data_IF_640207051394
#
_entry.id   IF_640207051394
#
_cell.length_a   1.000
_cell.length_b   1.000
_cell.length_c   1.000
_cell.angle_alpha   90.00
_cell.angle_beta   90.00
_cell.angle_gamma   90.00
#
_symmetry.space_group_name_H-M   'P 1'
#
loop_
_entity.id
_entity.type
_entity.pdbx_description
1 polymer ?
#
# COMPACT_ATOMS: atom_id res chain seq x y z
N UNK A 1 -0.30 -6.73 -22.88
CA UNK A 1 -0.26 -5.00 -22.45
C UNK A 1 1.17 -4.90 -22.47
N UNK A 2 1.78 -3.83 -22.95
CA UNK A 2 3.23 -3.70 -23.06
C UNK A 2 3.74 -2.47 -21.55
N UNK A 3 4.10 -3.06 -20.63
CA UNK A 3 4.81 -2.27 -19.69
C UNK A 3 6.09 -1.75 -19.65
N UNK A 4 6.77 -2.69 -20.36
CA UNK A 4 8.15 -2.40 -20.29
C UNK A 4 8.80 -1.48 -20.47
N UNK A 5 10.12 -1.47 -19.29
CA UNK A 5 10.41 -0.47 -19.02
C UNK A 5 9.89 1.03 -18.59
N UNK A 6 8.46 0.78 -18.27
CA UNK A 6 7.74 1.43 -17.31
C UNK A 6 8.03 1.81 -15.83
N UNK A 7 8.21 2.89 -15.11
CA UNK A 7 8.22 3.00 -13.61
C UNK A 7 6.75 2.87 -12.93
N UNK A 8 7.08 2.36 -11.92
CA UNK A 8 5.81 2.26 -11.01
C UNK A 8 5.72 3.15 -9.45
N UNK A 9 5.52 4.19 -9.96
CA UNK A 9 5.65 5.48 -8.95
C UNK A 9 4.29 5.80 -8.15
N UNK A 10 2.89 5.96 -8.67
CA UNK A 10 1.92 6.13 -8.01
C UNK A 10 0.99 5.87 -9.63
N UNK A 11 -0.51 5.10 -9.25
CA UNK A 11 -1.42 4.88 -9.83
C UNK A 11 -2.10 6.27 -10.49
N UNK A 12 -1.77 6.65 -10.92
CA UNK A 12 -2.31 7.94 -11.14
C UNK A 12 -2.02 7.62 -13.03
N UNK A 13 -0.67 7.23 -12.79
CA UNK A 13 0.13 7.16 -14.14
C UNK A 13 -0.26 5.82 -14.72
N UNK A 14 -1.07 5.29 -13.86
CA UNK A 14 -1.87 3.72 -15.01
C UNK A 14 -2.82 4.04 -15.27
N UNK A 15 -3.85 2.92 -16.53
CA UNK A 15 -4.91 3.01 -16.35
C UNK A 15 -5.44 1.82 -15.93
N UNK A 16 -6.71 1.61 -15.92
CA UNK A 16 -8.02 1.49 -15.18
C UNK A 16 -7.64 -0.43 -15.82
N UNK A 17 -7.49 -0.29 -16.96
CA UNK A 17 -6.68 -1.60 -17.65
C UNK A 17 -5.52 -2.12 -17.72
N UNK A 18 -4.49 -1.79 -17.32
CA UNK A 18 -3.14 -1.46 -16.40
C UNK A 18 -3.22 -2.61 -15.69
N UNK A 19 -3.73 -1.34 -14.59
CA UNK A 19 -4.17 -1.86 -13.16
C UNK A 19 -4.68 -3.21 -12.45
N UNK A 20 -5.53 -3.53 -13.91
CA UNK A 20 -6.48 -4.62 -13.96
C UNK A 20 -5.57 -6.27 -14.34
N UNK A 21 -4.46 -5.54 -15.50
CA UNK A 21 -3.94 -6.38 -15.88
C UNK A 21 -2.66 -6.91 -15.37
N UNK A 22 -2.27 -6.29 -13.94
CA UNK A 22 -1.33 -6.07 -13.02
C UNK A 22 -2.00 -7.41 -11.73
N UNK A 23 -3.28 -7.25 -11.25
CA UNK A 23 -3.87 -7.60 -10.58
C UNK A 23 -4.48 -9.16 -11.50
N UNK A 24 -4.43 -9.24 -12.72
CA UNK A 24 -4.81 -10.36 -13.16
C UNK A 24 -3.30 -11.50 -13.13
N UNK A 25 -2.06 -10.77 -13.81
CA UNK A 25 -0.95 -11.45 -13.69
C UNK A 25 -0.38 -11.83 -12.09
N UNK A 26 -0.87 -10.59 -11.14
CA UNK A 26 -0.75 -11.12 -9.94
C UNK A 26 -1.15 -12.59 -9.37
N UNK A 27 -2.24 -12.79 -9.54
CA UNK A 27 -3.21 -14.17 -9.43
C UNK A 27 -2.59 -15.07 -10.30
N UNK A 28 -2.07 -14.98 -11.40
CA UNK A 28 -1.56 -15.87 -12.54
C UNK A 28 -0.42 -16.71 -11.48
N UNK A 29 0.77 -15.84 -11.18
CA UNK A 29 1.72 -15.58 -10.73
C UNK A 29 1.87 -16.39 -9.32
N UNK A 30 0.59 -16.19 -8.33
CA UNK A 30 0.85 -16.59 -7.25
C UNK A 30 -0.04 -17.80 -7.36
N UNK A 31 -0.60 -18.23 -8.44
CA UNK A 31 -1.00 -19.53 -8.89
C UNK A 31 0.05 -20.67 -9.23
N UNK A 32 0.84 -19.83 -10.23
CA UNK A 32 2.14 -21.04 -10.30
C UNK A 32 3.15 -21.43 -9.34
N UNK A 33 3.54 -20.58 -8.29
CA UNK A 33 3.75 -20.36 -7.32
C UNK A 33 3.00 -21.57 -6.67
N UNK A 34 1.71 -21.59 -5.87
CA UNK A 34 1.16 -22.69 -5.30
C UNK A 34 1.67 -23.93 -5.89
N UNK A 35 1.14 -24.07 -7.10
CA UNK A 35 1.49 -25.46 -8.41
C UNK A 35 2.87 -26.00 -8.40
N UNK A 36 3.98 -25.10 -8.00
CA UNK A 36 5.55 -25.34 -7.88
C UNK A 36 5.73 -25.39 -9.48
N UNK A 37 4.92 -24.48 -10.51
CA UNK A 37 5.37 -24.22 -11.82
C UNK A 37 6.32 -23.08 -11.84
N UNK A 38 7.68 -23.57 -12.23
CA UNK A 38 8.56 -22.71 -12.44
C UNK A 38 8.29 -21.30 -13.62
N UNK A 39 8.35 -20.21 -13.28
CA UNK A 39 8.45 -19.04 -13.41
C UNK A 39 10.23 -17.52 -13.43
N UNK A 40 10.90 -18.20 -13.54
CA UNK A 40 11.87 -17.80 -13.52
C UNK A 40 12.68 -17.24 -14.70
N UNK A 41 11.78 -15.99 -15.69
CA UNK A 41 12.04 -15.90 -17.21
C UNK A 41 12.71 -14.07 -16.97
N UNK A 42 13.39 -13.94 -15.41
CA UNK A 42 14.04 -12.59 -15.70
C UNK A 42 15.55 -13.14 -15.00
N UNK A 43 15.72 -14.46 -15.33
CA UNK A 43 17.00 -14.83 -14.71
C UNK A 43 18.61 -14.28 -15.09
N UNK A 44 19.16 -14.66 -14.55
CA UNK A 44 20.41 -13.05 -14.79
C UNK A 44 20.50 -11.66 -14.58
N UNK A 45 19.16 -11.36 -14.26
CA UNK A 45 18.78 -9.68 -13.87
C UNK A 45 18.68 -9.62 -12.67
N UNK A 46 19.53 -8.00 -12.22
CA UNK A 46 19.92 -7.75 -10.96
C UNK A 46 19.02 -6.80 -10.35
N UNK A 47 18.71 -6.61 -9.41
CA UNK A 47 17.91 -5.16 -8.86
C UNK A 47 18.67 -4.61 -7.74
N UNK A 48 18.24 -3.26 -7.51
CA UNK A 48 18.56 -2.63 -5.98
C UNK A 48 17.08 -2.28 -5.26
N UNK A 49 17.56 -2.36 -4.01
CA UNK A 49 16.46 -2.03 -3.21
C UNK A 49 17.31 -1.12 -2.50
N UNK A 50 16.14 -0.24 -2.15
CA UNK A 50 16.96 1.51 -1.73
C UNK A 50 15.88 1.34 -0.56
N UNK A 51 16.51 1.26 0.76
CA UNK A 51 15.22 1.98 1.85
C UNK A 51 16.33 2.91 2.93
N UNK A 52 15.51 3.74 2.89
CA UNK A 52 15.37 4.84 3.27
C UNK A 52 14.78 4.87 4.87
N UNK A 53 13.72 4.30 4.67
CA UNK A 53 12.57 3.45 5.71
C UNK A 53 12.67 2.29 5.93
N UNK A 54 12.95 1.56 7.10
CA UNK A 54 12.97 -0.06 7.28
C UNK A 54 11.61 -0.55 7.17
N UNK A 55 11.89 -1.60 6.18
CA UNK A 55 10.41 -2.93 6.31
C UNK A 55 10.69 -3.98 6.29
N UNK A 56 10.37 -4.86 7.02
CA UNK A 56 10.10 -6.28 6.79
C UNK A 56 9.64 -6.80 5.71
N UNK A 57 8.34 -6.91 5.64
CA UNK A 57 7.58 -7.11 4.34
C UNK A 57 7.85 -6.72 3.44
N UNK A 58 8.34 -5.56 3.17
CA UNK A 58 8.51 -4.76 1.87
C UNK A 58 9.76 -5.47 1.00
N UNK A 59 10.70 -5.38 2.06
CA UNK A 59 12.05 -6.23 1.71
C UNK A 59 11.51 -7.39 1.12
N UNK A 60 11.27 -8.63 2.32
CA UNK A 60 11.24 -9.73 1.83
C UNK A 60 9.81 -9.67 0.87
N UNK A 61 9.11 -9.60 0.14
CA UNK A 61 8.47 -9.48 -0.80
C UNK A 61 8.98 -9.13 -1.79
N UNK A 62 10.01 -8.34 -1.97
CA UNK A 62 10.80 -8.12 -3.20
C UNK A 62 11.70 -8.81 -3.30
N UNK A 63 12.59 -9.64 -2.46
CA UNK A 63 13.87 -10.56 -2.38
C UNK A 63 12.91 -11.55 -2.91
N UNK A 64 12.04 -12.33 -2.29
CA UNK A 64 11.54 -13.08 -2.11
C UNK A 64 10.96 -13.76 -3.99
N UNK A 65 9.86 -12.11 -4.64
CA UNK A 65 9.18 -12.36 -5.60
C UNK A 65 10.50 -12.26 -6.48
N UNK A 66 11.39 -11.56 -6.49
CA UNK A 66 13.11 -11.98 -6.86
C UNK A 66 13.68 -12.68 -7.85
N UNK A 67 13.75 -13.40 -6.09
CA UNK A 67 14.30 -14.58 -6.38
C UNK A 67 13.31 -15.39 -7.24
N UNK A 68 11.90 -15.84 -6.65
CA UNK A 68 11.01 -16.64 -8.03
C UNK A 68 11.23 -16.41 -9.17
N UNK A 69 11.26 -14.66 -9.68
CA UNK A 69 11.28 -14.76 -11.03
C UNK A 69 12.54 -14.86 -11.50
N UNK A 70 13.71 -15.46 -10.42
CA UNK A 70 15.29 -15.94 -11.09
C UNK A 70 16.18 -14.58 -10.54
N UNK A 71 16.09 -13.70 -10.18
CA UNK A 71 16.84 -12.47 -10.11
C UNK A 71 17.59 -12.22 -9.16
N UNK A 72 18.90 -11.26 -8.96
CA UNK A 72 19.53 -10.96 -7.83
C UNK A 72 19.55 -9.74 -7.27
N UNK A 73 19.32 -9.94 -6.08
CA UNK A 73 18.71 -8.57 -5.38
C UNK A 73 19.97 -8.15 -4.66
N UNK A 74 20.42 -6.69 -4.49
CA UNK A 74 21.14 -5.82 -3.59
C UNK A 74 20.49 -5.24 -2.77
N UNK A 75 20.52 -5.40 -1.76
CA UNK A 75 19.98 -4.41 -0.73
C UNK A 75 20.84 -3.20 0.10
N UNK A 76 20.23 -2.15 -0.44
CA UNK A 76 21.03 -0.82 0.63
C UNK A 76 20.42 0.01 1.48
N UNK A 77 20.51 -0.66 2.37
CA UNK A 77 19.82 0.28 3.90
C UNK A 77 19.98 1.59 4.16
N UNK A 78 19.70 2.10 4.86
CA UNK A 78 19.58 3.54 5.34
C UNK A 78 21.43 4.17 6.01
N UNK A 79 21.98 2.98 6.74
CA UNK A 79 23.06 3.07 7.03
C UNK A 79 23.89 3.27 6.14
N UNK A 80 24.28 2.07 4.69
CA UNK A 80 24.70 2.06 4.09
C UNK A 80 24.52 2.40 2.41
N UNK A 81 23.70 3.22 2.42
CA UNK A 81 23.69 4.51 1.50
C UNK A 81 23.98 5.96 1.55
N UNK A 82 25.08 6.09 0.48
CA UNK A 82 25.20 7.59 0.04
C UNK A 82 24.40 8.62 0.15
N UNK A 83 23.18 8.16 -0.09
CA UNK A 83 21.89 8.60 -1.12
C UNK A 83 21.68 10.02 -0.76
N UNK A 84 21.19 11.40 -0.94
CA UNK A 84 21.38 12.65 -0.33
C UNK A 84 22.26 12.97 0.55
N UNK A 85 23.48 12.09 0.93
CA UNK A 85 23.97 12.86 1.75
C UNK A 85 25.26 13.56 1.36
N UNK A 86 26.09 12.45 0.50
CA UNK A 86 27.60 12.39 0.03
C UNK A 86 27.45 12.37 -1.84
N UNK A 87 26.51 11.90 -2.35
CA UNK A 87 26.11 11.66 -3.55
C UNK A 87 25.11 12.03 -3.63
N UNK A 88 24.42 13.02 -4.50
CA UNK A 88 22.82 13.60 -5.05
C UNK A 88 21.98 12.43 -5.61
N UNK A 89 21.10 12.37 -5.36
CA UNK A 89 19.70 11.22 -6.18
C UNK A 89 19.87 11.20 -7.25
N UNK A 90 20.23 12.44 -8.40
CA UNK A 90 20.81 12.22 -9.54
C UNK A 90 21.85 10.79 -9.84
N UNK A 91 22.77 11.43 -9.38
CA UNK A 91 23.87 10.65 -9.64
C UNK A 91 23.80 8.81 -9.15
N UNK A 92 23.34 9.36 -7.74
CA UNK A 92 23.05 7.89 -7.24
C UNK A 92 21.95 6.92 -8.76
N UNK A 93 20.76 7.82 -8.57
CA UNK A 93 20.01 7.29 -10.08
C UNK A 93 21.44 6.47 -11.73
N UNK A 94 21.76 7.37 -11.69
CA UNK A 94 23.06 6.87 -13.25
C UNK A 94 23.85 6.02 -12.98
N UNK A 95 24.62 5.85 -11.30
CA UNK A 95 25.30 4.86 -10.88
C UNK A 95 24.35 3.44 -11.28
N UNK A 96 23.46 3.18 -10.20
CA UNK A 96 22.86 2.47 -10.18
C UNK A 96 21.78 2.13 -11.75
N UNK A 97 21.02 2.88 -12.23
CA UNK A 97 20.76 2.39 -13.70
C UNK A 97 21.88 1.93 -14.55
N UNK A 98 23.57 1.82 -14.54
CA UNK A 98 24.14 1.38 -14.92
C UNK A 98 24.55 -0.13 -14.99
N UNK A 99 24.15 -0.80 -13.62
CA UNK A 99 24.60 -1.38 -12.87
C UNK A 99 23.36 -2.43 -12.37
N UNK A 100 22.39 -1.99 -12.66
CA UNK A 100 21.31 -2.82 -12.44
C UNK A 100 20.03 -2.90 -13.18
N UNK A 101 19.12 -3.56 -13.29
CA UNK A 101 18.16 -3.44 -14.70
C UNK A 101 16.70 -3.15 -13.92
N UNK A 102 16.78 -2.79 -12.64
CA UNK A 102 15.59 -2.35 -12.29
C UNK A 102 15.65 -1.95 -10.44
N UNK A 103 15.53 -0.88 -10.04
CA UNK A 103 15.60 -0.16 -8.64
C UNK A 103 14.14 0.17 -7.66
N UNK A 104 14.40 -0.24 -6.85
CA UNK A 104 13.04 -0.31 -6.11
C UNK A 104 13.71 0.71 -5.05
N UNK A 105 12.60 1.97 -4.46
CA UNK A 105 12.66 2.86 -3.80
C UNK A 105 11.84 2.73 -2.66
N UNK A 106 12.01 2.49 -1.09
CA UNK A 106 11.45 2.94 0.27
C UNK A 106 11.56 3.96 0.54
N UNK A 107 11.32 5.11 0.95
CA UNK A 107 11.56 6.23 1.89
C UNK A 107 10.57 7.12 2.15
N UNK A 108 10.92 8.78 1.85
CA UNK A 108 10.58 10.03 2.47
C UNK A 108 9.44 11.10 0.96
N UNK A 109 9.88 11.31 0.26
CA UNK A 109 9.26 12.30 -0.49
C UNK A 109 9.04 11.65 -1.53
N UNK A 110 7.84 11.71 -2.33
CA UNK A 110 7.70 11.18 -3.59
C UNK A 110 8.57 11.86 -5.01
N UNK A 111 8.94 13.40 -4.65
CA UNK A 111 10.10 13.78 -5.71
C UNK A 111 11.12 13.10 -5.30
N UNK A 112 11.66 12.47 -4.25
CA UNK A 112 12.60 11.50 -4.36
C UNK A 112 12.88 10.07 -5.61
N UNK A 113 11.83 9.83 -5.55
CA UNK A 113 11.34 8.53 -6.47
C UNK A 113 11.25 8.51 -7.76
N UNK A 114 10.83 10.09 -7.91
CA UNK A 114 10.31 10.85 -9.48
C UNK A 114 11.75 10.79 -10.12
N UNK A 115 12.69 11.87 -9.05
CA UNK A 115 13.82 11.86 -9.60
C UNK A 115 14.85 10.71 -9.53
N UNK A 116 14.63 9.34 -9.14
CA UNK A 116 15.08 8.45 -8.88
C UNK A 116 15.15 7.74 -10.85
N UNK A 117 13.68 7.86 -10.74
CA UNK A 117 13.23 7.37 -11.99
C UNK A 117 13.61 7.87 -13.53
N UNK A 118 13.88 9.72 -13.25
CA UNK A 118 13.86 10.75 -14.35
C UNK A 118 15.43 10.21 -14.84
N UNK A 119 16.18 10.06 -13.44
CA UNK A 119 17.95 9.38 -14.12
C UNK A 119 18.07 8.06 -14.22
N UNK A 120 17.57 7.50 -13.85
CA UNK A 120 18.13 5.92 -13.92
C UNK A 120 18.44 5.00 -15.17
N UNK A 121 17.22 5.49 -16.25
CA UNK A 121 17.34 4.68 -17.54
C UNK A 121 16.80 3.31 -17.36
N UNK A 122 16.38 2.87 -15.94
CA UNK A 122 15.74 1.83 -15.78
C UNK A 122 14.74 2.10 -14.92
N UNK A 123 13.35 0.93 -15.40
CA UNK A 123 12.45 0.79 -14.40
C UNK A 123 12.96 1.25 -12.55
N UNK A 124 12.18 2.10 -12.34
CA UNK A 124 12.16 2.55 -10.59
C UNK A 124 10.77 1.94 -9.87
N UNK A 125 10.43 1.14 -9.19
CA UNK A 125 9.50 0.86 -8.23
C UNK A 125 9.48 1.64 -6.84
N UNK A 126 8.51 2.21 -6.81
CA UNK A 126 7.95 3.18 -5.36
C UNK A 126 7.37 2.25 -4.39
N UNK A 127 8.44 1.51 -3.42
CA UNK A 127 7.85 1.05 -2.54
C UNK A 127 6.84 1.53 -1.48
N UNK A 128 7.16 2.58 -0.88
CA UNK A 128 6.38 3.77 -0.09
C UNK A 128 7.26 4.67 -0.23
N UNK A 129 6.65 6.02 -0.34
CA UNK A 129 7.02 7.28 -0.22
C UNK A 129 5.76 8.06 1.00
N UNK A 130 6.12 9.13 1.45
CA UNK A 130 4.90 10.04 1.93
C UNK A 130 3.60 10.29 1.32
N UNK A 131 3.40 10.30 0.51
CA UNK A 131 2.17 10.47 -0.88
C UNK A 131 1.72 9.11 -1.55
N UNK A 132 2.47 8.06 -1.91
CA UNK A 132 1.49 7.07 -2.12
C UNK A 132 2.54 5.96 -1.82
N UNK A 133 1.95 4.31 -1.97
CA UNK A 133 2.16 3.39 -2.04
C UNK A 133 1.53 2.17 -2.98
N UNK A 134 1.93 2.06 -4.51
CA UNK A 134 1.37 1.56 -5.51
C UNK A 134 1.26 0.60 -5.20
N UNK A 135 2.56 -0.43 -4.78
CA UNK A 135 2.66 -1.81 -4.94
C UNK A 135 1.96 -2.45 -3.51
N UNK A 136 1.43 -1.79 -2.80
CA UNK A 136 0.29 -2.33 -2.18
C UNK A 136 -1.13 -2.52 -2.49
N UNK A 137 -1.70 -1.40 -3.36
CA UNK A 137 -2.76 -1.26 -3.63
C UNK A 137 -3.16 -2.43 -5.19
N UNK A 138 -2.32 -2.82 -5.35
CA UNK A 138 -2.14 -4.22 -6.59
C UNK A 138 -2.31 -5.56 -5.41
N UNK A 139 -1.52 -5.55 -4.44
CA UNK A 139 -2.33 -6.46 -3.55
C UNK A 139 -3.45 -6.56 -2.68
N UNK A 140 -3.82 -5.02 -2.46
CA UNK A 140 -5.36 -4.99 -1.71
C UNK A 140 -6.47 -5.70 -2.77
N UNK A 141 -6.20 -5.03 -4.02
CA UNK A 141 -7.55 -5.15 -4.80
C UNK A 141 -7.13 -6.98 -5.30
N UNK A 142 -6.34 -7.52 -5.09
CA UNK A 142 -5.74 -8.95 -5.06
C UNK A 142 -6.88 -9.79 -4.36
N UNK A 143 -6.79 -9.40 -3.06
CA UNK A 143 -7.23 -9.62 -1.78
C UNK A 143 -8.64 -9.29 -1.72
N UNK A 144 -9.06 -8.26 -2.31
CA UNK A 144 -10.72 -7.70 -2.28
C UNK A 144 -11.26 -8.28 -3.38
N UNK A 145 -10.67 -9.13 -4.19
CA UNK A 145 -10.83 -10.24 -5.19
C UNK A 145 -11.38 -11.60 -5.58
N UNK A 146 -9.88 -11.70 -4.63
CA UNK A 146 -10.25 -13.16 -3.85
C UNK A 146 -10.67 -13.34 -3.12
N UNK A 147 -11.43 -12.55 -2.19
CA UNK A 147 -12.73 -12.74 -0.99
C UNK A 147 -14.32 -12.07 -1.41
N UNK A 148 -14.18 -11.49 -2.47
CA UNK A 148 -15.69 -10.60 -2.68
C UNK A 148 -15.59 -11.23 -4.06
N UNK A 149 -15.18 -11.52 -5.19
CA UNK A 149 -15.21 -12.18 -6.15
C UNK A 149 -15.53 -11.23 -7.82
N UNK A 150 -15.43 -9.90 -6.74
CA UNK A 150 -15.10 -8.76 -7.66
C UNK A 150 -14.49 -7.63 -6.86
N UNK A 151 -14.20 -6.36 -8.25
CA UNK A 151 -13.65 -5.20 -7.73
C UNK A 151 -15.01 -4.18 -8.02
N UNK A 152 -15.25 -3.89 -9.17
CA UNK A 152 -16.49 -2.36 -9.66
C UNK A 152 -17.93 -2.90 -8.55
N UNK A 153 -17.93 -1.73 -8.13
CA UNK A 153 -19.37 -1.49 -7.32
C UNK A 153 -19.23 -2.31 -5.77
N UNK A 154 -17.64 -2.43 -5.54
CA UNK A 154 -17.25 -2.55 -3.94
C UNK A 154 -16.97 -0.96 -3.08
N UNK A 155 -18.16 -1.49 -2.20
CA UNK A 155 -17.72 -0.35 -1.26
C UNK A 155 -16.82 -0.31 -0.15
N UNK A 156 -15.52 0.50 -0.31
CA UNK A 156 -14.64 0.67 0.39
C UNK A 156 -14.52 1.82 1.32
N UNK A 157 -14.44 1.15 2.55
CA UNK A 157 -14.51 2.33 3.86
C UNK A 157 -12.41 2.58 4.53
N UNK A 158 -12.21 3.62 4.45
CA UNK A 158 -10.96 3.85 5.23
C UNK A 158 -11.36 4.57 6.38
N UNK A 159 -10.61 3.95 7.33
CA UNK A 159 -10.81 4.52 8.68
C UNK A 159 -9.35 4.81 9.75
N UNK A 160 -9.52 6.07 9.71
CA UNK A 160 -8.03 6.73 10.13
C UNK A 160 -7.70 7.92 9.31
N UNK A 161 -6.40 7.93 9.19
CA UNK A 161 -5.66 9.34 8.86
C UNK A 161 -5.63 9.49 7.33
N UNK A 162 -6.47 9.57 6.67
CA UNK A 162 -6.51 9.74 5.04
C UNK A 162 -5.54 10.47 4.38
N UNK A 163 -4.78 11.30 4.66
CA UNK A 163 -4.05 12.28 4.18
C UNK A 163 -2.95 11.89 3.50
N UNK A 164 -2.06 10.70 4.00
CA UNK A 164 -0.94 10.32 3.51
C UNK A 164 -1.01 8.90 2.54
N UNK A 165 -0.01 8.35 2.19
CA UNK A 165 0.22 7.37 1.04
C UNK A 165 -0.96 6.28 1.42
N UNK A 166 -1.54 5.81 2.28
CA UNK A 166 -2.58 5.03 2.00
C UNK A 166 -3.96 5.64 1.86
N UNK A 167 -4.61 6.72 2.28
CA UNK A 167 -5.42 6.93 2.39
C UNK A 167 -5.51 7.83 0.67
N UNK A 168 -4.35 8.03 0.29
CA UNK A 168 -4.18 8.78 -1.32
C UNK A 168 -4.31 7.48 -2.35
N UNK A 169 -3.32 6.45 -1.73
CA UNK A 169 -3.21 5.67 -2.62
C UNK A 169 -4.66 4.62 -2.88
N UNK A 170 -5.25 4.70 -2.07
CA UNK A 170 -6.48 3.49 -1.91
C UNK A 170 -7.51 4.58 -2.86
N UNK A 171 -7.87 5.53 -2.71
CA UNK A 171 -8.73 6.66 -3.48
C UNK A 171 -8.32 6.57 -4.69
N UNK A 172 -7.00 6.70 -5.44
CA UNK A 172 -6.97 6.55 -6.79
C UNK A 172 -7.29 5.95 -6.88
N UNK A 173 -7.12 4.68 -6.47
CA UNK A 173 -7.07 2.79 -7.07
C UNK A 173 -8.80 2.78 -7.21
N UNK A 174 -9.63 2.82 -6.02
CA UNK A 174 -10.70 2.90 -5.93
C UNK A 174 -11.54 3.64 -7.09
N UNK A 175 -11.11 5.47 -7.14
CA UNK A 175 -11.53 6.26 -8.58
C UNK A 175 -11.12 5.21 -9.94
N UNK A 176 -9.74 4.52 -10.21
CA UNK A 176 -10.05 4.02 -11.21
C UNK A 176 -10.55 2.67 -11.85
N UNK A 177 -11.19 1.92 -10.32
CA UNK A 177 -11.45 0.45 -10.90
C UNK A 177 -12.83 0.65 -10.42
N UNK A 178 -13.62 1.67 -10.23
CA UNK A 178 -15.31 1.87 -10.38
C UNK A 178 -15.34 1.18 -9.12
N UNK A 179 -15.09 1.50 -8.30
CA UNK A 179 -15.05 1.02 -6.22
C UNK A 179 -15.67 2.48 -6.06
N UNK A 180 -16.59 2.26 -4.89
CA UNK A 180 -16.63 3.23 -4.15
C UNK A 180 -16.02 3.79 -2.84
N UNK A 181 -15.47 4.85 -3.02
CA UNK A 181 -14.40 5.30 -2.03
C UNK A 181 -14.75 6.05 -0.61
N UNK A 182 -14.93 5.81 0.39
CA UNK A 182 -15.18 6.65 1.93
C UNK A 182 -14.46 6.87 2.80
N UNK A 183 -13.65 8.36 2.51
CA UNK A 183 -12.93 8.38 4.02
C UNK A 183 -13.70 8.53 4.81
N UNK A 184 -13.73 7.83 5.74
CA UNK A 184 -14.34 7.88 7.18
C UNK A 184 -13.64 8.13 8.26
N UNK A 185 -13.30 9.24 8.67
CA UNK A 185 -12.51 10.34 9.48
C UNK A 185 -12.45 11.78 10.16
N UNK A 186 -12.15 12.31 10.96
CA UNK A 186 -12.66 13.68 11.26
C UNK A 186 -11.61 14.41 10.08
N UNK A 187 -11.96 15.20 9.86
CA UNK A 187 -12.21 16.49 8.65
C UNK A 187 -10.60 16.81 8.57
N UNK A 188 -10.02 16.74 9.75
CA UNK A 188 -8.49 17.65 9.66
C UNK A 188 -7.66 16.55 8.97
N UNK A 189 -8.14 14.77 8.69
CA UNK A 189 -7.60 13.79 8.02
C UNK A 189 -8.04 13.75 6.57
N UNK A 190 -8.88 14.03 6.08
CA UNK A 190 -9.19 13.90 4.52
C UNK A 190 -8.20 14.39 4.09
N UNK A 191 -8.07 13.36 2.76
CA UNK A 191 -7.24 13.68 1.46
C UNK A 191 -7.17 15.48 1.54
N UNK A 192 -5.98 15.14 0.40
CA UNK A 192 -5.95 16.71 -0.37
C UNK A 192 -6.66 17.02 -1.13
N UNK A 193 -7.34 17.82 -1.20
CA UNK A 193 -8.73 18.77 -2.32
C UNK A 193 -8.44 18.59 -3.47
N UNK A 194 -6.96 18.63 -4.12
CA UNK A 194 -6.52 18.38 -5.55
C UNK A 194 -6.83 17.39 -5.62
N UNK A 195 -5.89 16.03 -5.12
CA UNK A 195 -6.13 14.84 -5.33
C UNK A 195 -7.96 14.49 -5.00
N UNK A 196 -9.09 14.74 -4.25
CA UNK A 196 -9.99 14.58 -4.15
C UNK A 196 -11.09 14.74 -5.66
N UNK A 197 -10.26 16.16 -6.03
CA UNK A 197 -11.44 16.33 -7.34
C UNK A 197 -10.76 15.77 -8.76
N UNK A 198 -9.59 15.20 -8.47
CA UNK A 198 -9.06 14.55 -9.40
C UNK A 198 -9.52 13.07 -9.47
N UNK A 199 -9.78 12.55 -8.07
CA UNK A 199 -10.71 11.43 -8.10
C UNK A 199 -11.96 11.40 -8.47
N UNK A 200 -12.51 12.33 -8.43
CA UNK A 200 -14.10 12.46 -8.34
C UNK A 200 -14.04 12.83 -9.89
N UNK A 201 -13.23 13.45 -10.65
CA UNK A 201 -12.98 13.44 -12.50
C UNK A 201 -13.00 12.38 -12.93
N UNK A 202 -12.33 11.37 -12.27
CA UNK A 202 -11.72 9.70 -12.40
C UNK A 202 -12.71 9.11 -12.41
N UNK A 203 -13.74 9.34 -11.30
CA UNK A 203 -15.10 8.55 -10.93
C UNK A 203 -16.33 8.59 -11.63
N UNK A 204 -16.23 9.63 -12.79
CA UNK A 204 -17.23 10.26 -13.63
C UNK A 204 -17.24 9.15 -14.81
N UNK A 205 -15.57 9.05 -14.89
CA UNK A 205 -15.67 8.01 -16.46
C UNK A 205 -16.00 6.62 -15.97
N UNK A 206 -15.38 6.37 -14.38
CA UNK A 206 -15.67 4.44 -14.10
C UNK A 206 -16.46 4.08 -13.90
N UNK A 207 -17.42 5.04 -13.26
CA UNK A 207 -18.80 5.06 -12.13
C UNK A 207 -18.45 4.50 -10.87
N UNK A 208 -17.79 5.43 -10.56
CA UNK A 208 -16.76 4.75 -8.86
C UNK A 208 -17.91 6.43 -8.14
N UNK A 209 -17.77 6.10 -6.86
CA UNK A 209 -18.38 7.21 -6.11
C UNK A 209 -16.86 7.90 -5.05
N UNK A 210 -16.77 9.10 -4.75
CA UNK A 210 -15.48 9.76 -3.57
C UNK A 210 -16.49 10.26 -2.64
N UNK A 211 -16.21 9.75 -1.60
CA UNK A 211 -17.00 10.41 -0.32
C UNK A 211 -16.23 10.04 0.84
N UNK A 212 -16.62 11.57 1.62
CA UNK A 212 -16.00 11.88 2.54
C UNK A 212 -16.61 12.36 3.83
N UNK A 213 -16.49 11.92 5.17
CA UNK A 213 -17.17 11.75 6.18
C UNK A 213 -17.20 11.79 7.58
N UNK A 214 -17.41 12.52 8.41
CA UNK A 214 -17.37 12.36 9.80
C UNK A 214 -18.25 11.17 10.66
N UNK A 215 -18.98 10.91 9.77
CA UNK A 215 -19.99 9.80 10.69
C UNK A 215 -19.59 8.71 10.33
N UNK A 216 -19.45 7.62 11.47
CA UNK A 216 -19.27 6.20 11.18
C UNK A 216 -20.05 5.22 10.84
N UNK A 217 -21.51 5.71 11.47
CA UNK A 217 -22.69 5.01 10.92
C UNK A 217 -23.37 5.01 9.35
N UNK A 218 -22.94 6.09 9.05
CA UNK A 218 -23.16 6.46 7.40
C UNK A 218 -22.06 6.42 6.55
N UNK A 219 -20.66 6.57 7.27
CA UNK A 219 -19.62 5.72 6.14
C UNK A 219 -19.98 4.34 6.53
N UNK A 220 -19.90 3.68 6.95
CA UNK A 220 -19.59 2.26 6.88
C UNK A 220 -21.07 1.58 6.73
N UNK A 221 -22.12 2.28 6.62
CA UNK A 221 -23.40 1.81 5.60
C UNK A 221 -23.02 1.20 4.40
N UNK A 222 -23.46 -0.75 4.68
CA UNK A 222 -22.98 -1.36 3.16
C UNK A 222 -21.75 -1.36 2.79
N UNK A 223 -20.97 -1.22 3.82
CA UNK A 223 -19.79 -1.59 3.25
C UNK A 223 -18.89 -3.01 3.24
N UNK A 224 -18.61 -2.93 1.92
CA UNK A 224 -17.66 -4.57 1.75
C UNK A 224 -16.65 -4.49 2.06
N UNK A 225 -15.86 -3.35 2.27
CA UNK A 225 -14.42 -3.72 2.98
C UNK A 225 -14.31 -2.39 3.79
N UNK A 226 -13.84 -2.54 5.25
CA UNK A 226 -13.55 -1.56 6.15
C UNK A 226 -11.27 -1.55 6.17
N UNK A 227 -11.08 -0.49 6.00
CA UNK A 227 -9.44 -1.09 5.95
C UNK A 227 -9.31 0.75 7.03
N UNK A 228 -8.29 0.10 7.77
CA UNK A 228 -7.13 0.85 8.60
C UNK A 228 -5.96 0.84 8.71
N UNK A 229 -5.26 1.74 9.07
CA UNK A 229 -3.38 1.65 8.96
C UNK A 229 -3.11 2.31 10.64
N UNK A 230 -2.10 2.52 10.98
CA UNK A 230 -1.43 3.26 12.69
C UNK A 230 -1.86 4.28 12.22
N UNK A 231 -2.29 4.99 13.10
CA UNK A 231 -2.68 6.10 13.52
C UNK A 231 -1.63 7.56 13.27
N UNK A 232 -0.24 6.88 14.03
CA UNK A 232 0.59 7.72 14.06
C UNK A 232 2.07 6.45 13.32
N UNK A 233 2.87 7.13 12.63
CA UNK A 233 4.03 6.86 11.77
C UNK A 233 5.09 6.52 12.96
N UNK A 234 5.89 5.41 13.07
CA UNK A 234 6.96 5.53 13.91
C UNK A 234 8.05 6.41 13.36
N UNK A 235 8.71 6.97 14.81
CA UNK A 235 9.45 8.51 14.39
C UNK A 235 9.14 9.34 14.74
N UNK A 236 7.69 9.59 14.76
CA UNK A 236 6.74 10.89 15.38
C UNK A 236 6.79 11.53 16.13
N UNK A 237 7.07 12.98 16.62
CA UNK A 237 7.03 12.92 18.14
C UNK A 237 6.08 12.85 18.98
N UNK A 238 5.90 12.95 20.62
CA UNK A 238 5.06 12.47 21.18
C UNK A 238 3.89 13.35 21.27
N UNK A 239 3.54 14.66 20.90
CA UNK A 239 2.41 15.37 20.82
C UNK A 239 1.73 15.37 19.87
N UNK A 240 2.33 14.66 18.34
CA UNK A 240 1.67 14.16 17.67
C UNK A 240 0.73 12.81 17.85
N UNK A 241 1.49 12.06 18.77
CA UNK A 241 0.83 10.76 19.17
C UNK A 241 -0.78 11.32 20.00
N UNK A 242 -0.90 11.82 20.96
CA UNK A 242 -1.75 12.74 22.10
C UNK A 242 -3.04 13.37 21.26
N UNK A 243 -2.75 14.03 20.46
CA UNK A 243 -3.62 14.51 19.31
C UNK A 243 -4.32 13.92 18.17
N UNK A 244 -3.29 12.99 17.83
CA UNK A 244 -4.12 11.60 16.29
C UNK A 244 -4.56 10.80 17.42
N UNK A 245 -4.77 10.35 19.12
CA UNK A 245 -5.30 9.44 19.54
C UNK A 245 -6.70 10.09 19.89
N UNK A 246 -6.37 11.40 20.30
CA UNK A 246 -7.68 11.56 20.71
C UNK A 246 -8.86 12.05 19.42
N UNK A 247 -8.31 12.68 18.33
CA UNK A 247 -8.81 13.06 16.92
C UNK A 247 -8.95 11.64 16.31
N UNK A 248 -9.22 10.45 16.41
CA UNK A 248 -9.00 9.48 15.53
C UNK A 248 -9.65 8.41 16.47
N UNK A 249 -9.93 8.16 17.81
CA UNK A 249 -10.20 6.81 18.51
C UNK A 249 -11.82 7.27 18.42
N UNK A 250 -12.25 8.02 17.99
CA UNK A 250 -13.92 7.80 17.67
C UNK A 250 -14.32 6.78 15.66
N UNK A 251 -13.11 7.00 15.48
CA UNK A 251 -12.97 5.99 14.27
C UNK A 251 -12.14 4.81 14.08
N UNK A 252 -11.92 4.09 15.48
CA UNK A 252 -11.48 2.91 15.74
C UNK A 252 -12.58 2.31 15.22
N UNK A 253 -11.56 0.83 14.25
CA UNK A 253 -12.04 -0.15 13.53
C UNK A 253 -12.38 -1.26 14.83
N UNK A 254 -13.19 -1.30 15.30
CA UNK A 254 -14.19 -2.53 16.02
C UNK A 254 -15.68 -3.09 15.90
N UNK A 255 -15.88 -3.77 16.76
CA UNK A 255 -17.42 -4.27 16.32
C UNK A 255 -18.46 -3.82 15.65
N UNK A 256 -18.60 -2.53 16.40
CA UNK A 256 -19.28 -1.66 15.76
C UNK A 256 -19.17 -0.71 14.60
N UNK A 257 -18.47 -0.37 14.14
CA UNK A 257 -17.76 -0.18 12.77
C UNK A 257 -18.53 -1.04 11.91
N UNK A 258 -18.64 -2.69 12.12
CA UNK A 258 -19.24 -3.95 11.35
C UNK A 258 -21.06 -3.92 11.46
N UNK A 259 -21.70 -3.43 12.61
CA UNK A 259 -22.87 -3.22 12.52
C UNK A 259 -23.81 -2.61 11.54
N UNK A 260 -23.29 -2.00 10.43
CA UNK A 260 -24.35 -1.30 9.33
C UNK A 260 -23.13 -1.51 7.88
N UNK A 261 -22.64 -2.41 8.27
CA UNK A 261 -21.52 -3.03 7.11
C UNK A 261 -21.95 -4.49 6.85
N UNK A 262 -21.80 -5.10 5.58
CA UNK A 262 -22.77 -5.67 4.74
C UNK A 262 -22.29 -7.60 5.51
N UNK A 263 -22.49 -8.52 5.77
CA UNK A 263 -22.17 -9.87 6.64
C UNK A 263 -21.05 -10.59 6.22
N UNK A 264 -20.85 -9.95 4.73
CA UNK A 264 -19.88 -10.08 3.90
C UNK A 264 -18.58 -9.38 3.83
N UNK A 265 -18.91 -8.26 4.68
CA UNK A 265 -17.72 -7.54 5.05
C UNK A 265 -15.98 -7.78 5.50
N UNK A 266 -15.22 -7.55 4.82
CA UNK A 266 -14.27 -7.85 5.15
C UNK A 266 -13.16 -6.87 6.09
N UNK A 267 -12.22 -7.26 6.92
CA UNK A 267 -11.25 -6.04 7.77
C UNK A 267 -9.74 -6.34 6.57
N UNK A 268 -9.67 -5.07 6.45
CA UNK A 268 -7.99 -4.98 5.96
C UNK A 268 -7.07 -4.22 6.51
N UNK A 269 -5.60 -4.31 6.80
CA UNK A 269 -4.83 -3.64 7.16
C UNK A 269 -3.47 -3.96 6.19
N UNK A 270 -2.89 -2.64 6.01
CA UNK A 270 -1.59 -2.58 5.63
C UNK A 270 -0.37 -3.46 6.41
N UNK A 271 -0.87 -3.95 7.31
CA UNK A 271 0.39 -3.93 9.04
C UNK A 271 1.51 -2.45 8.81
N UNK A 272 2.51 -2.97 9.94
CA UNK A 272 2.22 -3.03 11.04
C UNK A 272 0.04 -3.17 12.04
N UNK A 273 -0.22 -3.57 12.79
CA UNK A 273 -1.00 -2.94 13.62
C UNK A 273 -1.00 -2.98 15.15
N UNK A 274 -1.53 -2.08 15.48
CA UNK A 274 -1.36 -1.98 17.19
C UNK A 274 -3.00 -2.48 18.19
N UNK A 275 -3.08 -3.73 17.66
CA UNK A 275 -4.43 -4.60 18.35
C UNK A 275 -4.41 -4.89 19.71
N UNK A 276 -2.74 -5.20 20.08
CA UNK A 276 -2.46 -5.86 21.26
C UNK A 276 -1.45 -5.10 22.26
N UNK A 277 -0.98 -5.60 23.36
CA UNK A 277 0.21 -5.75 24.25
C UNK A 277 1.38 -6.07 23.75
N UNK A 278 1.32 -6.98 22.75
CA UNK A 278 2.44 -7.68 22.63
C UNK A 278 3.89 -7.01 21.99
N UNK A 279 3.45 -6.45 21.71
CA UNK A 279 4.73 -4.76 21.03
C UNK A 279 5.21 -4.29 21.90
N UNK A 280 6.81 -3.51 21.59
CA UNK A 280 7.44 -2.62 22.40
C UNK A 280 6.73 -1.01 22.46
N UNK A 281 5.87 -0.74 20.64
CA UNK A 281 5.50 0.10 21.32
C UNK A 281 4.06 0.11 21.52
N UNK A 282 3.27 -0.73 21.58
CA UNK A 282 1.33 -0.95 22.47
C UNK A 282 1.73 -0.76 24.03
N UNK A 283 2.92 -1.75 24.34
CA UNK A 283 3.24 -1.20 26.30
C UNK A 283 3.58 -0.13 26.11
N UNK A 284 4.48 0.64 25.58
CA UNK A 284 4.46 1.94 25.76
C UNK A 284 3.18 3.10 25.13
N UNK A 285 2.51 3.22 24.60
CA UNK A 285 1.16 3.52 23.93
C UNK A 285 0.51 3.32 25.28
N UNK A 286 0.10 1.96 26.12
CA UNK A 286 -0.22 1.86 27.27
C UNK A 286 0.00 2.40 27.92
N UNK A 287 1.03 2.51 28.74
CA UNK A 287 1.82 2.73 29.95
C UNK A 287 1.35 4.64 29.85
N UNK A 288 1.49 5.30 28.58
CA UNK A 288 1.24 6.91 28.65
C UNK A 288 -0.12 7.41 28.51
N UNK A 289 -1.13 6.72 27.57
CA UNK A 289 -2.30 6.49 27.25
C UNK A 289 -3.80 5.43 27.87
N UNK A 290 -3.16 4.85 28.38
CA UNK A 290 -4.03 3.31 28.98
C UNK A 290 -4.85 2.99 27.93
N UNK A 291 -4.45 2.78 26.77
CA UNK A 291 -4.68 2.09 25.44
C UNK A 291 -4.31 0.80 25.46
N UNK A 292 -4.47 -0.29 25.08
CA UNK A 292 -4.43 -1.46 24.96
C UNK A 292 -4.79 -1.51 23.26
N UNK A 293 -5.11 -1.04 22.63
CA UNK A 293 -5.55 -1.37 21.15
C UNK A 293 -5.85 0.61 20.89
N UNK A 294 -5.41 0.60 19.62
CA UNK A 294 -5.01 1.96 18.89
C UNK A 294 -6.70 1.40 17.43
N UNK A 295 -6.15 1.95 16.14
CA UNK A 295 -6.80 1.61 15.28
C UNK A 295 -7.75 0.99 14.86
N UNK A 296 -7.35 -0.23 15.42
CA UNK A 296 -8.37 -2.07 15.88
C UNK A 296 -8.41 -2.08 16.69
N UNK A 297 -9.53 -3.04 17.15
CA UNK A 297 -9.19 -4.06 18.09
C UNK A 297 -8.90 -5.50 17.66
N UNK A 298 -8.38 -6.26 19.01
CA UNK A 298 -7.89 -7.26 18.84
C UNK A 298 -8.78 -8.17 18.27
N UNK A 299 -10.72 -7.85 18.72
CA UNK A 299 -11.35 -8.78 18.31
C UNK A 299 -11.89 -8.57 16.96
N UNK A 300 -11.63 -7.57 16.47
CA UNK A 300 -11.64 -7.66 14.60
C UNK A 300 -10.29 -7.92 14.51
N UNK A 301 -9.47 -7.66 14.80
CA UNK A 301 -8.30 -8.12 14.09
C UNK A 301 -8.28 -9.46 13.87
N UNK A 302 -8.67 -10.61 14.98
CA UNK A 302 -8.42 -11.88 15.10
C UNK A 302 -9.67 -12.59 15.04
N UNK A 303 -10.81 -11.70 13.80
CA UNK A 303 -12.02 -12.38 13.59
C UNK A 303 -11.39 -12.98 12.50
N UNK A 304 -12.78 -14.04 11.85
CA UNK A 304 -13.05 -14.47 10.51
C UNK A 304 -13.28 -13.28 9.36
N UNK A 305 -13.37 -12.23 9.67
CA UNK A 305 -13.70 -11.26 8.49
C UNK A 305 -12.36 -10.57 8.05
N UNK A 306 -10.85 -10.45 9.59
CA UNK A 306 -9.75 -10.24 8.80
C UNK A 306 -8.87 -11.21 7.45
N UNK A 307 -8.53 -10.22 7.11
CA UNK A 307 -7.86 -10.89 5.42
C UNK A 307 -5.99 -10.60 5.64
N UNK A 308 -5.87 -9.69 6.63
CA UNK A 308 -4.92 -8.82 6.74
C UNK A 308 -3.71 -9.78 6.28
N UNK A 309 -3.57 -11.21 6.52
CA UNK A 309 -2.80 -12.12 6.42
C UNK A 309 -2.38 -12.62 5.02
N UNK A 310 -3.87 -12.29 4.28
CA UNK A 310 -3.54 -12.85 3.05
C UNK A 310 -2.85 -11.61 2.30
N UNK A 311 -3.61 -10.87 2.16
CA UNK A 311 -3.06 -9.00 2.16
C UNK A 311 -1.95 -8.91 2.05
N UNK A 312 -1.16 -9.26 3.17
CA UNK A 312 0.35 -9.23 3.12
C UNK A 312 0.90 -10.63 2.46
N UNK A 313 0.70 -11.75 2.20
CA UNK A 313 1.19 -12.67 1.34
C UNK A 313 1.04 -11.90 0.02
N UNK A 314 -0.41 -11.44 -0.83
CA UNK A 314 -0.50 -10.49 -1.73
C UNK A 314 0.51 -9.98 -2.07
N UNK A 315 1.13 -9.06 -1.19
CA UNK A 315 2.35 -8.19 -1.82
C UNK A 315 3.46 -8.61 -2.23
N UNK A 316 4.16 -9.94 -1.93
CA UNK A 316 4.94 -10.82 -2.70
C UNK A 316 4.44 -11.17 -4.36
N UNK A 317 3.29 -11.14 -4.17
CA UNK A 317 2.38 -11.50 -5.53
C UNK A 317 2.69 -10.54 -6.55
N UNK A 318 1.76 -9.28 -5.86
CA UNK A 318 1.74 -8.24 -6.92
C UNK A 318 3.12 -7.82 -7.09
N UNK A 319 4.45 -7.63 -5.92
CA UNK A 319 5.60 -6.67 -6.35
C UNK A 319 6.54 -7.63 -7.38
N UNK A 320 6.20 -9.40 -7.38
CA UNK A 320 6.61 -10.17 -8.36
C UNK A 320 6.04 -9.63 -10.04
N UNK A 321 4.57 -9.45 -9.86
CA UNK A 321 3.68 -8.92 -11.38
C UNK A 321 4.31 -7.67 -11.91
N UNK A 322 4.62 -7.04 -10.90
CA UNK A 322 5.38 -5.78 -11.06
C UNK A 322 6.31 -5.34 -12.11
N UNK A 323 7.50 -6.02 -11.47
CA UNK A 323 8.73 -6.45 -12.06
C UNK A 323 8.40 -7.39 -12.88
N UNK A 324 7.84 -8.20 -13.05
CA UNK A 324 7.73 -8.49 -14.32
C UNK A 324 7.04 -8.55 -15.46
N UNK A 325 6.11 -7.46 -15.02
CA UNK A 325 5.57 -6.76 -16.33
C UNK A 325 6.73 -5.39 -16.50
N UNK A 326 7.53 -4.84 -16.05
CA UNK A 326 8.28 -3.89 -16.39
C UNK A 326 9.43 -4.35 -16.75
N UNK A 327 9.68 -5.37 -16.52
CA UNK A 327 11.39 -5.57 -17.04
C UNK A 327 11.54 -7.29 -18.23
N UNK A 328 10.22 -7.79 -18.41
CA UNK A 328 9.88 -8.83 -19.04
C UNK A 328 9.47 -8.56 -20.53
N UNK A 329 10.52 -8.93 -21.87
CA UNK A 329 9.73 -8.76 -22.74
C UNK A 329 8.52 -9.26 -23.41
#
# INVERSE_FOLDING_TARGET
MQLKGRNFLKLMDYTPEEITYLIDLSQELKEKKKKGIRHDELTGKNIALIFEKTSTRTRCSFEVAAHDLGMHVTYLDPSGSQIGKKESIADTARVLGRMFDGIEYRGYGQEIVEELAKYAGVPVWNGLTNEFHPTQMIADMLTIREHLGRLKGVKFVYMGDARYNMGNSLMVTCAKLGMDFVACTNKKYFPNDELVEYCKDVAETTGASITLTEDVAEGTKDADVIYTDVWVSMGEQEEVWAERIKDLKPYQVNAKAFENAKDSAIFMHCLPAFHDLKTTIGKQVYEKFGLSELEVTDEVFESERSVVFDEAENRMHSIKAIMRATLAD
#
